data_IF_387688177693
#
_entry.id   IF_387688177693
#
_cell.length_a   1.000
_cell.length_b   1.000
_cell.length_c   1.000
_cell.angle_alpha   90.00
_cell.angle_beta   90.00
_cell.angle_gamma   90.00
#
_symmetry.space_group_name_H-M   'P 1'
#
loop_
_entity.id
_entity.type
_entity.pdbx_description
1 polymer ?
#
# COMPACT_ATOMS: atom_id res chain seq x y z
N UNK A 1 26.66 7.09 -4.02
CA UNK A 1 26.95 7.80 -2.90
C UNK A 1 26.01 8.46 -2.23
N UNK A 2 25.34 9.27 -3.00
CA UNK A 2 24.67 10.07 -2.55
C UNK A 2 23.12 9.37 -1.52
N UNK A 3 22.17 8.09 -2.00
CA UNK A 3 21.58 7.27 -1.23
C UNK A 3 21.88 6.56 0.01
N UNK A 4 23.49 6.54 -0.09
CA UNK A 4 24.12 6.13 1.37
C UNK A 4 24.27 6.94 2.58
N UNK A 5 24.62 7.90 1.82
CA UNK A 5 24.61 9.71 3.05
C UNK A 5 23.19 10.02 3.00
N UNK A 6 22.60 10.12 2.77
CA UNK A 6 20.89 10.39 2.76
C UNK A 6 20.64 8.95 4.18
N UNK A 7 20.83 7.48 3.79
CA UNK A 7 20.52 6.57 4.92
C UNK A 7 21.11 7.18 6.28
N UNK A 8 22.24 7.69 6.56
CA UNK A 8 23.37 7.92 7.40
C UNK A 8 22.93 9.01 8.57
N UNK A 9 21.96 9.49 7.71
CA UNK A 9 21.55 10.99 7.93
C UNK A 9 20.24 10.66 8.95
N UNK A 10 19.27 10.07 8.62
CA UNK A 10 18.27 9.69 9.33
C UNK A 10 18.79 8.10 10.67
N UNK A 11 19.89 8.23 10.66
CA UNK A 11 20.59 7.33 12.38
C UNK A 11 20.76 8.76 12.89
N UNK A 12 20.84 9.74 12.69
CA UNK A 12 20.93 10.98 13.72
C UNK A 12 20.03 10.76 15.08
N UNK A 13 20.68 11.48 16.19
CA UNK A 13 20.09 11.32 17.41
C UNK A 13 18.96 11.81 17.32
N UNK A 14 17.49 11.59 17.75
CA UNK A 14 16.17 12.19 17.65
C UNK A 14 16.18 13.91 17.69
N UNK A 15 16.87 14.21 18.79
CA UNK A 15 16.94 15.69 19.03
C UNK A 15 17.38 16.19 17.76
N UNK A 16 18.51 16.04 17.40
CA UNK A 16 19.50 16.65 16.16
C UNK A 16 18.62 16.82 14.67
N UNK A 17 17.75 15.55 14.73
CA UNK A 17 16.36 15.56 13.47
C UNK A 17 15.44 16.57 13.57
N UNK A 18 14.67 17.08 14.69
CA UNK A 18 13.88 17.62 15.27
C UNK A 18 14.32 19.72 15.18
N UNK A 19 16.21 19.53 15.54
CA UNK A 19 16.54 20.54 15.34
C UNK A 19 17.08 21.14 13.80
N UNK A 20 17.09 19.67 12.96
CA UNK A 20 17.03 20.58 11.29
C UNK A 20 16.11 19.97 10.74
N UNK A 21 14.70 20.00 11.39
CA UNK A 21 13.43 19.88 10.60
C UNK A 21 12.97 21.57 10.71
N UNK A 22 14.24 22.25 11.59
CA UNK A 22 13.73 23.79 11.54
C UNK A 22 12.36 24.15 12.42
N UNK A 23 11.59 23.32 12.92
CA UNK A 23 10.31 23.52 14.03
C UNK A 23 10.37 22.53 15.28
N UNK A 24 9.83 22.65 16.20
CA UNK A 24 9.57 21.79 17.16
C UNK A 24 8.75 20.76 16.58
N UNK A 25 8.86 19.60 17.52
CA UNK A 25 8.24 18.49 17.51
C UNK A 25 6.89 18.32 17.13
N UNK A 26 6.49 18.12 16.12
CA UNK A 26 4.94 18.45 16.05
C UNK A 26 4.07 17.25 16.71
N UNK A 27 2.75 18.08 17.53
CA UNK A 27 2.23 17.14 17.93
C UNK A 27 0.37 17.25 18.00
N UNK A 28 -0.53 16.10 17.82
CA UNK A 28 -1.34 16.18 17.67
C UNK A 28 -2.26 15.50 18.37
N UNK A 29 -2.88 16.31 19.32
CA UNK A 29 -3.11 15.28 20.34
C UNK A 29 -2.47 14.88 21.37
N UNK A 30 -2.82 13.41 21.34
CA UNK A 30 -1.33 12.32 22.29
C UNK A 30 -0.64 12.51 21.24
N UNK A 31 -0.28 12.05 19.79
CA UNK A 31 0.29 11.92 18.86
C UNK A 31 1.54 13.18 18.85
N UNK A 32 2.54 12.59 18.23
CA UNK A 32 3.85 13.15 18.26
C UNK A 32 4.25 12.32 16.94
N UNK A 33 4.53 13.07 16.03
CA UNK A 33 5.47 12.87 14.81
C UNK A 33 6.63 12.28 14.83
N UNK A 34 6.97 11.32 14.71
CA UNK A 34 8.65 10.89 14.42
C UNK A 34 9.10 11.51 14.14
N UNK A 35 10.82 12.07 14.86
CA UNK A 35 11.48 13.15 13.89
C UNK A 35 12.08 12.65 13.02
N UNK A 36 12.33 11.16 12.46
CA UNK A 36 12.94 10.97 11.27
C UNK A 36 11.75 11.40 10.11
N UNK A 37 10.66 11.56 10.14
CA UNK A 37 9.72 11.51 9.45
C UNK A 37 9.74 13.38 9.40
N UNK A 38 9.45 14.13 10.62
CA UNK A 38 9.23 15.17 10.38
C UNK A 38 10.65 15.72 9.69
N UNK A 39 11.50 15.33 9.63
CA UNK A 39 12.69 15.58 8.79
C UNK A 39 12.47 15.12 7.34
N UNK A 40 12.35 13.95 7.43
CA UNK A 40 11.83 13.71 5.95
C UNK A 40 11.05 14.83 4.67
N UNK A 41 10.22 15.03 5.70
CA UNK A 41 8.95 16.04 5.17
C UNK A 41 9.74 17.16 4.62
N UNK A 42 10.30 17.61 5.64
CA UNK A 42 11.53 19.41 5.66
C UNK A 42 11.87 18.96 4.13
N UNK A 43 12.51 17.69 3.84
CA UNK A 43 13.74 17.60 3.12
C UNK A 43 13.10 17.27 1.63
N UNK A 44 11.81 16.98 1.76
CA UNK A 44 11.07 16.75 0.50
C UNK A 44 10.29 18.16 0.25
N UNK A 45 10.08 18.85 1.18
CA UNK A 45 9.18 20.43 0.78
C UNK A 45 10.56 21.01 0.08
N UNK A 46 11.84 20.78 1.07
CA UNK A 46 12.38 22.16 0.43
C UNK A 46 13.65 21.83 -1.10
N UNK A 47 13.09 19.99 -1.46
CA UNK A 47 13.36 19.95 -2.69
C UNK A 47 12.63 19.85 -3.95
N UNK A 48 11.14 20.47 -3.36
CA UNK A 48 9.91 20.26 -4.50
C UNK A 48 9.09 19.06 -4.45
N UNK A 49 9.94 17.77 -4.19
CA UNK A 49 9.51 16.49 -3.99
C UNK A 49 8.04 16.36 -2.99
N UNK A 50 7.31 16.72 -3.77
CA UNK A 50 5.89 17.08 -3.28
C UNK A 50 4.81 16.91 -4.40
N UNK A 51 3.78 15.95 -4.01
CA UNK A 51 2.81 16.10 -4.96
C UNK A 51 2.19 16.62 -5.74
N UNK A 52 2.27 17.36 -6.74
CA UNK A 52 1.89 19.19 -7.05
C UNK A 52 0.89 18.32 -8.15
N UNK A 53 -0.75 18.46 -7.27
CA UNK A 53 -1.70 17.79 -8.24
C UNK A 53 -2.39 18.64 -9.07
N UNK A 54 -1.38 19.51 -9.67
CA UNK A 54 -2.05 21.05 -10.59
C UNK A 54 -1.34 20.61 -12.30
N UNK A 55 -0.52 19.56 -11.86
CA UNK A 55 0.12 18.94 -13.04
C UNK A 55 -0.83 17.64 -13.84
N UNK A 56 -0.85 17.69 -15.31
CA UNK A 56 -1.32 15.92 -15.90
C UNK A 56 -1.13 14.79 -15.16
N UNK A 57 -1.76 13.96 -15.15
CA UNK A 57 -1.60 12.39 -14.53
C UNK A 57 -0.18 12.19 -14.86
N UNK A 58 0.29 12.10 -16.16
CA UNK A 58 1.47 11.30 -16.08
C UNK A 58 2.81 12.41 -16.19
N UNK A 59 2.79 13.40 -16.07
CA UNK A 59 3.86 14.52 -15.50
C UNK A 59 4.25 14.03 -14.01
N UNK A 60 3.21 13.86 -12.59
CA UNK A 60 2.78 13.18 -11.68
C UNK A 60 3.62 12.03 -11.57
N UNK A 61 2.99 10.93 -12.59
CA UNK A 61 3.73 9.92 -12.77
C UNK A 61 5.14 9.76 -13.01
N UNK A 62 5.74 10.50 -13.97
CA UNK A 62 7.13 10.92 -14.27
C UNK A 62 7.95 11.55 -12.92
N UNK A 63 7.03 12.31 -12.21
CA UNK A 63 7.99 13.12 -11.11
C UNK A 63 8.04 11.68 -10.00
N UNK A 64 6.96 10.89 -9.25
CA UNK A 64 7.17 9.74 -8.59
C UNK A 64 8.19 9.27 -8.45
N UNK A 65 8.07 8.30 -10.21
CA UNK A 65 9.38 7.57 -10.81
C UNK A 65 10.56 8.34 -10.71
N UNK A 66 11.02 9.05 -10.74
CA UNK A 66 12.25 10.05 -10.36
C UNK A 66 12.31 10.32 -9.23
N UNK A 67 11.28 10.57 -8.11
CA UNK A 67 11.67 11.08 -6.96
C UNK A 67 11.89 9.78 -5.80
N UNK A 68 11.68 8.40 -6.47
CA UNK A 68 11.80 7.48 -5.77
C UNK A 68 13.25 7.06 -5.83
N UNK A 69 14.35 7.56 -6.23
CA UNK A 69 15.49 6.96 -6.38
C UNK A 69 16.10 8.10 -4.71
N UNK A 70 15.30 8.94 -4.24
CA UNK A 70 15.96 9.79 -3.29
C UNK A 70 15.39 8.95 -1.52
N UNK A 71 14.15 7.93 -1.73
CA UNK A 71 13.55 7.23 -0.73
C UNK A 71 13.68 5.97 -1.29
N UNK A 72 13.83 5.16 -2.12
CA UNK A 72 13.86 3.76 -2.00
C UNK A 72 14.81 3.01 -1.69
N UNK A 73 14.81 2.24 -0.52
CA UNK A 73 15.87 1.23 -0.45
C UNK A 73 16.55 0.08 -1.50
N UNK A 74 17.21 -0.60 -1.00
CA UNK A 74 17.25 -1.61 -2.58
C UNK A 74 16.69 -3.00 -2.41
N UNK A 75 16.42 -3.40 -3.48
CA UNK A 75 16.00 -4.63 -3.12
C UNK A 75 17.04 -5.35 -1.83
N UNK A 76 16.32 -6.33 -0.77
CA UNK A 76 16.94 -6.95 -0.16
C UNK A 76 17.52 -8.45 -0.83
N UNK A 77 19.12 -8.64 -0.42
CA UNK A 77 19.53 -9.71 -0.44
C UNK A 77 19.08 -11.30 -0.52
N UNK A 78 19.07 -11.72 -1.30
CA UNK A 78 18.29 -13.37 -1.95
C UNK A 78 17.13 -13.52 -2.08
N UNK A 79 16.92 -12.12 -2.98
CA UNK A 79 15.72 -12.48 -3.98
C UNK A 79 15.43 -12.37 -5.09
N UNK A 80 15.52 -13.18 -5.96
CA UNK A 80 14.82 -13.25 -7.49
C UNK A 80 14.07 -12.74 -7.76
N UNK A 81 14.43 -12.04 -9.10
CA UNK A 81 13.28 -11.44 -9.94
C UNK A 81 12.88 -12.45 -10.71
N UNK A 82 11.84 -12.18 -11.34
CA UNK A 82 11.03 -13.04 -13.03
C UNK A 82 9.52 -11.93 -13.13
N UNK A 83 9.59 -11.26 -14.26
CA UNK A 83 8.20 -10.67 -14.74
C UNK A 83 7.66 -11.71 -15.69
N UNK A 84 6.69 -11.94 -15.49
CA UNK A 84 5.32 -12.81 -15.82
C UNK A 84 4.68 -11.54 -16.89
N UNK A 85 3.78 -12.26 -17.74
CA UNK A 85 2.95 -11.44 -18.53
C UNK A 85 1.37 -12.07 -18.97
N UNK A 86 0.58 -11.80 -18.11
CA UNK A 86 -0.63 -12.65 -18.39
C UNK A 86 -1.05 -11.94 -19.21
N UNK A 87 -1.64 -12.46 -20.29
CA UNK A 87 -2.77 -12.07 -21.82
C UNK A 87 -4.52 -12.50 -21.09
N UNK A 88 -4.70 -10.69 -21.19
CA UNK A 88 -5.54 -10.68 -21.39
C UNK A 88 -6.51 -10.33 -22.65
N UNK A 89 -7.80 -10.88 -23.11
CA UNK A 89 -8.40 -10.82 -24.20
C UNK A 89 -8.14 -9.31 -25.51
N UNK A 90 -7.66 -8.26 -24.73
CA UNK A 90 -7.04 -6.85 -25.42
C UNK A 90 -6.12 -6.29 -24.59
N UNK A 91 -5.23 -6.60 -23.92
CA UNK A 91 -4.23 -6.22 -23.25
C UNK A 91 -3.08 -7.31 -22.71
N UNK A 92 -1.98 -6.75 -22.01
CA UNK A 92 -0.97 -7.59 -21.09
C UNK A 92 -0.89 -7.07 -19.85
N UNK A 93 -1.05 -7.31 -18.76
CA UNK A 93 -0.55 -7.20 -17.42
C UNK A 93 0.64 -7.94 -16.86
N UNK A 94 1.51 -6.59 -16.67
CA UNK A 94 2.70 -7.54 -16.25
C UNK A 94 2.54 -7.72 -14.63
N UNK A 95 3.21 -8.70 -14.30
CA UNK A 95 3.35 -9.08 -12.96
C UNK A 95 5.04 -9.60 -12.22
N UNK A 96 5.13 -8.61 -11.52
CA UNK A 96 6.59 -8.65 -11.13
C UNK A 96 6.74 -10.12 -10.17
N UNK A 97 7.63 -11.21 -10.27
CA UNK A 97 7.60 -12.01 -8.62
C UNK A 97 9.16 -11.74 -8.62
N UNK A 98 8.70 -11.68 -6.77
CA UNK A 98 10.15 -11.47 -5.48
C UNK A 98 10.04 -13.02 -5.27
N UNK A 99 10.69 -13.53 -5.29
CA UNK A 99 11.03 -15.29 -4.94
C UNK A 99 12.06 -15.51 -3.90
N UNK A 100 12.39 -15.73 -2.50
CA UNK A 100 13.01 -15.90 -1.72
C UNK A 100 14.39 -17.36 -2.04
N UNK A 101 15.38 -17.02 -2.10
CA UNK A 101 16.30 -18.11 -2.74
C UNK A 101 16.51 -19.18 -1.71
N UNK A 102 15.01 -19.77 -1.95
CA UNK A 102 15.09 -21.61 -0.78
C UNK A 102 14.89 -22.46 -2.15
N UNK A 103 15.76 -23.43 -1.85
CA UNK A 103 15.24 -24.62 -3.03
C UNK A 103 14.58 -25.62 -2.58
N UNK A 104 13.36 -25.94 -3.50
CA UNK A 104 12.65 -27.15 -2.95
C UNK A 104 11.01 -27.05 -2.07
N UNK A 105 10.51 -26.04 -1.80
CA UNK A 105 9.53 -26.07 -1.26
C UNK A 105 8.73 -24.92 -2.09
N UNK A 106 7.27 -26.12 -1.46
CA UNK A 106 5.55 -24.84 -2.32
C UNK A 106 5.55 -23.96 -1.40
N UNK A 107 5.94 -22.37 -2.30
CA UNK A 107 5.74 -21.52 -1.30
C UNK A 107 4.43 -21.04 -1.01
N UNK A 108 3.66 -20.06 0.35
CA UNK A 108 2.67 -18.94 0.36
C UNK A 108 3.49 -17.82 -0.75
N UNK A 109 1.88 -17.59 -1.51
CA UNK A 109 1.98 -16.75 -2.10
C UNK A 109 0.99 -15.43 -1.42
N UNK A 110 1.88 -14.11 -1.89
CA UNK A 110 1.08 -12.86 -1.73
C UNK A 110 0.91 -12.10 -2.98
N UNK A 111 -0.47 -11.38 -3.69
CA UNK A 111 -0.51 -10.96 -4.75
C UNK A 111 -0.65 -9.43 -4.30
N UNK A 112 0.56 -8.76 -4.57
CA UNK A 112 0.64 -7.54 -4.10
C UNK A 112 0.08 -5.95 -5.20
N UNK A 113 -0.81 -5.42 -4.49
CA UNK A 113 -1.16 -3.95 -5.47
C UNK A 113 -0.18 -2.59 -4.26
N UNK A 114 -0.05 -2.37 -5.40
CA UNK A 114 0.86 -0.82 -5.27
C UNK A 114 -0.12 0.37 -5.01
N UNK A 115 0.80 1.14 -3.95
CA UNK A 115 -0.20 2.67 -3.40
C UNK A 115 0.19 3.40 -4.91
N UNK A 116 -1.14 4.42 -4.74
CA UNK A 116 -0.42 5.67 -5.80
C UNK A 116 -1.83 6.31 -6.33
N UNK A 117 -2.67 5.84 -5.53
CA UNK A 117 -4.18 7.05 -5.88
C UNK A 117 -4.59 6.17 -7.14
N UNK A 118 -4.74 5.47 -7.41
CA UNK A 118 -5.19 4.59 -8.62
C UNK A 118 -4.02 5.51 -9.70
N UNK A 119 -3.42 6.87 -9.72
CA UNK A 119 -2.77 7.53 -10.78
C UNK A 119 -1.43 7.21 -10.72
N UNK A 120 -0.42 7.13 -9.54
CA UNK A 120 0.59 6.75 -9.88
C UNK A 120 1.19 5.61 -9.37
N UNK A 121 2.47 5.32 -8.74
CA UNK A 121 3.18 4.34 -8.49
C UNK A 121 3.37 3.30 -9.66
N UNK A 122 4.02 2.02 -9.25
CA UNK A 122 4.27 0.96 -10.28
C UNK A 122 4.89 -0.36 -9.54
N UNK A 123 4.97 -1.32 -10.11
CA UNK A 123 5.86 -2.60 -9.74
C UNK A 123 7.37 -1.67 -9.30
N UNK A 124 7.68 -0.75 -9.96
CA UNK A 124 9.30 -0.23 -9.59
C UNK A 124 9.31 0.53 -8.55
N UNK A 125 8.31 1.23 -8.15
CA UNK A 125 8.41 2.34 -7.24
C UNK A 125 8.42 1.56 -5.65
N UNK A 126 7.81 0.15 -6.20
CA UNK A 126 7.27 -0.71 -4.68
C UNK A 126 8.70 -1.51 -4.46
N UNK A 127 9.52 -1.47 -5.54
CA UNK A 127 10.27 -3.24 -5.38
C UNK A 127 10.88 -3.62 -3.73
N UNK A 128 11.42 -2.67 -3.51
CA UNK A 128 12.38 -2.64 -2.37
C UNK A 128 11.15 -2.99 -1.15
N UNK A 129 10.04 -2.53 -1.45
CA UNK A 129 8.84 -3.46 0.16
C UNK A 129 8.44 -4.43 -0.44
N UNK A 130 8.52 -4.74 -1.43
CA UNK A 130 7.65 -6.45 -1.80
C UNK A 130 8.78 -6.99 -1.85
N UNK A 131 10.47 -7.04 -2.20
CA UNK A 131 11.29 -7.72 -1.79
C UNK A 131 11.35 -7.87 -0.73
N UNK A 132 11.13 -6.71 0.48
CA UNK A 132 11.13 -6.87 1.75
C UNK A 132 10.03 -8.04 2.48
N UNK A 133 9.14 -8.04 1.86
CA UNK A 133 8.02 -8.68 2.05
C UNK A 133 8.38 -10.45 1.89
N UNK A 134 8.61 -10.40 0.80
CA UNK A 134 9.22 -11.82 -0.12
C UNK A 134 9.93 -12.77 1.12
N UNK A 135 10.76 -11.56 1.30
CA UNK A 135 12.25 -12.31 2.18
C UNK A 135 11.55 -12.53 4.09
N UNK A 136 10.94 -11.65 4.68
CA UNK A 136 10.58 -11.43 5.55
C UNK A 136 9.34 -12.53 5.77
N UNK A 137 8.38 -12.77 4.99
CA UNK A 137 7.32 -13.70 5.24
C UNK A 137 7.76 -15.22 4.61
N UNK A 138 8.64 -15.38 3.92
CA UNK A 138 9.60 -16.44 3.29
C UNK A 138 8.43 -17.19 2.39
N UNK A 139 8.23 -16.17 1.25
CA UNK A 139 6.47 -16.06 0.52
C UNK A 139 7.11 -15.54 -1.15
N UNK A 140 6.16 -15.76 -1.96
CA UNK A 140 6.23 -15.22 -3.44
C UNK A 140 5.70 -14.63 -2.97
N UNK A 141 6.12 -13.05 -3.72
CA UNK A 141 5.25 -11.65 -3.63
C UNK A 141 5.03 -12.06 -5.28
N UNK A 142 3.98 -11.16 -5.70
CA UNK A 142 3.81 -10.46 -7.21
C UNK A 142 2.85 -9.38 -7.17
N UNK A 143 3.94 -8.64 -7.48
CA UNK A 143 3.66 -7.25 -7.68
C UNK A 143 3.19 -7.32 -9.06
N UNK A 144 1.55 -6.11 -8.82
CA UNK A 144 0.76 -6.48 -10.39
C UNK A 144 0.67 -5.02 -10.99
N UNK A 145 1.25 -4.57 -11.93
CA UNK A 145 1.57 -3.36 -12.60
C UNK A 145 -0.26 -2.96 -13.42
N UNK A 146 -0.90 -3.27 -12.35
CA UNK A 146 -2.20 -2.95 -12.93
C UNK A 146 -2.53 -1.26 -13.53
N UNK A 147 -3.54 -1.33 -14.80
CA UNK A 147 -3.60 0.07 -15.65
C UNK A 147 -4.17 0.88 -14.62
N UNK A 148 -3.56 2.54 -15.07
CA UNK A 148 -4.15 3.18 -13.96
C UNK A 148 -4.91 4.77 -14.65
N UNK A 149 -5.83 5.02 -13.78
CA UNK A 149 -6.83 5.92 -14.46
C UNK A 149 -5.41 7.31 -14.25
N UNK A 150 -6.53 8.83 -15.59
CA UNK A 150 -7.27 8.39 -15.66
C UNK A 150 -7.47 7.95 -16.94
N UNK A 151 -6.46 7.40 -17.83
CA UNK A 151 -6.84 6.63 -18.96
C UNK A 151 -7.64 5.24 -18.86
N UNK A 152 -7.36 4.62 -17.50
CA UNK A 152 -8.30 3.93 -17.08
C UNK A 152 -8.66 3.80 -15.81
N UNK A 153 -9.83 4.20 -15.51
CA UNK A 153 -10.35 5.03 -14.30
C UNK A 153 -11.54 3.43 -13.92
N UNK A 154 -12.00 3.48 -12.53
CA UNK A 154 -12.65 2.42 -12.00
C UNK A 154 -14.00 1.83 -13.29
N UNK A 155 -14.14 0.32 -13.53
CA UNK A 155 -13.45 -0.33 -12.40
C UNK A 155 -12.56 -1.15 -12.64
N UNK A 156 -11.36 -0.81 -14.35
CA UNK A 156 -10.63 -1.26 -14.99
C UNK A 156 -9.06 -1.62 -13.97
N UNK A 157 -8.58 -0.73 -12.80
CA UNK A 157 -7.63 -1.00 -12.04
C UNK A 157 -7.95 -2.44 -11.51
N UNK A 158 -9.15 -2.58 -10.82
CA UNK A 158 -10.02 -4.03 -10.00
C UNK A 158 -9.71 -4.89 -10.93
N UNK A 159 -10.50 -4.80 -11.83
CA UNK A 159 -10.27 -6.00 -13.34
C UNK A 159 -8.97 -6.38 -13.07
N UNK A 160 -8.01 -5.39 -13.18
CA UNK A 160 -6.67 -6.05 -13.60
C UNK A 160 -6.14 -6.96 -12.17
N UNK A 161 -6.17 -6.58 -11.62
CA UNK A 161 -5.67 -7.38 -9.88
C UNK A 161 -6.70 -8.62 -9.82
N UNK A 162 -7.84 -8.62 -10.55
CA UNK A 162 -8.81 -9.90 -10.05
C UNK A 162 -8.14 -10.56 -10.86
N UNK A 163 -7.80 -10.48 -12.44
CA UNK A 163 -7.27 -11.12 -13.59
C UNK A 163 -5.69 -12.19 -13.38
N UNK A 164 -5.18 -10.89 -12.28
CA UNK A 164 -4.01 -11.11 -11.80
C UNK A 164 -4.10 -12.17 -10.56
N UNK A 165 -4.72 -12.12 -9.78
CA UNK A 165 -4.92 -13.10 -8.54
C UNK A 165 -5.47 -14.06 -9.42
N UNK A 166 -6.33 -14.30 -10.28
CA UNK A 166 -7.08 -15.44 -10.54
C UNK A 166 -5.86 -16.52 -11.76
N UNK A 167 -5.50 -15.50 -12.46
CA UNK A 167 -4.04 -16.56 -13.08
C UNK A 167 -3.06 -16.76 -12.30
N UNK A 168 -2.47 -15.96 -11.33
CA UNK A 168 -1.76 -16.72 -10.41
C UNK A 168 -2.05 -18.32 -9.23
N UNK A 169 -3.41 -18.18 -9.37
CA UNK A 169 -3.86 -19.25 -8.58
C UNK A 169 -4.32 -20.20 -9.78
N UNK A 170 -4.41 -19.93 -10.53
CA UNK A 170 -4.95 -21.47 -11.57
C UNK A 170 -3.47 -21.45 -12.11
N UNK A 171 -2.13 -21.46 -12.04
CA UNK A 171 -0.88 -21.38 -12.36
C UNK A 171 0.14 -21.96 -11.45
N UNK A 172 -0.62 -22.10 -10.37
CA UNK A 172 -0.11 -21.89 -8.78
C UNK A 172 0.93 -23.19 -8.67
N UNK A 173 0.78 -24.33 -9.56
CA UNK A 173 1.77 -25.21 -8.93
C UNK A 173 2.68 -25.11 -10.22
N UNK A 174 3.04 -24.46 -11.33
CA UNK A 174 3.66 -24.42 -12.28
C UNK A 174 4.62 -23.07 -11.76
N UNK A 175 4.03 -22.14 -10.95
CA UNK A 175 5.03 -21.00 -10.38
C UNK A 175 5.14 -21.27 -8.91
N UNK A 176 4.95 -22.48 -8.38
CA UNK A 176 5.58 -23.23 -7.29
C UNK A 176 5.02 -22.68 -6.11
N UNK A 177 4.13 -22.64 -5.83
CA UNK A 177 2.89 -22.14 -5.24
C UNK A 177 1.94 -22.85 -4.56
N UNK A 178 1.65 -23.01 -3.17
CA UNK A 178 0.35 -23.65 -2.76
C UNK A 178 -1.12 -23.06 -3.52
N UNK A 179 -1.82 -23.81 -3.51
CA UNK A 179 -2.46 -22.41 -4.45
C UNK A 179 -3.67 -22.33 -3.37
N UNK A 180 -3.73 -23.09 -2.24
CA UNK A 180 -4.60 -22.81 -1.10
C UNK A 180 -3.88 -22.05 -0.15
N UNK A 181 -2.92 -20.95 -0.35
CA UNK A 181 -1.93 -20.06 0.03
C UNK A 181 -1.67 -19.05 -0.45
N UNK A 182 -2.70 -18.35 -1.18
CA UNK A 182 -2.72 -17.44 -1.91
C UNK A 182 -3.14 -16.30 -1.40
N UNK A 183 -2.52 -15.47 -0.51
CA UNK A 183 -3.40 -14.11 0.03
C UNK A 183 -2.92 -12.70 -0.93
N UNK A 184 -3.92 -11.55 -0.85
CA UNK A 184 -3.82 -10.28 -1.26
C UNK A 184 -3.05 -9.42 -0.56
N UNK A 185 -2.85 -8.10 -1.05
CA UNK A 185 -2.53 -7.27 -0.38
C UNK A 185 -2.02 -5.98 -0.82
N UNK A 186 -1.90 -4.92 -0.28
CA UNK A 186 -1.48 -3.71 -0.78
C UNK A 186 -1.75 -2.29 0.05
N UNK A 187 -0.98 -1.10 -0.36
CA UNK A 187 -1.00 0.03 0.26
C UNK A 187 -1.67 0.97 -0.42
N UNK A 188 -2.24 1.61 0.49
CA UNK A 188 -2.82 3.10 -0.09
C UNK A 188 -4.14 2.52 -1.01
N UNK A 189 -4.25 3.00 -1.62
CA UNK A 189 -5.11 2.82 -3.44
C UNK A 189 -4.97 1.19 -3.50
N UNK A 190 -3.82 0.35 -3.15
CA UNK A 190 -3.53 -0.90 -3.52
C UNK A 190 -4.07 -1.75 -2.24
N UNK A 191 -4.09 -1.15 -1.14
CA UNK A 191 -4.84 -1.69 -0.30
C UNK A 191 -6.21 -1.79 -0.22
N UNK A 192 -7.21 -0.75 -1.34
CA UNK A 192 -8.57 -0.47 -1.40
C UNK A 192 -8.97 -1.24 -2.30
N UNK A 193 -7.82 -2.24 -3.31
CA UNK A 193 -7.77 -2.64 -4.64
C UNK A 193 -8.07 -4.36 -4.27
N UNK A 194 -7.25 -4.48 -2.77
CA UNK A 194 -7.01 -6.16 -2.01
C UNK A 194 -8.07 -5.65 -1.21
N UNK A 195 -8.88 -4.92 -0.79
CA UNK A 195 -9.85 -4.80 0.18
C UNK A 195 -11.42 -5.11 -0.87
N UNK A 196 -11.37 -4.49 -1.91
CA UNK A 196 -12.74 -4.37 -2.90
C UNK A 196 -12.63 -5.72 -3.77
N UNK A 197 -11.37 -6.47 -4.18
CA UNK A 197 -11.24 -8.01 -4.33
C UNK A 197 -11.93 -8.86 -3.61
N UNK A 198 -11.76 -8.75 -2.29
CA UNK A 198 -12.47 -9.71 -1.32
C UNK A 198 -14.25 -9.49 -1.25
N UNK A 199 -14.75 -8.00 -1.69
CA UNK A 199 -15.62 -7.72 -1.55
C UNK A 199 -16.53 -8.28 -2.62
N UNK A 200 -15.80 -7.90 -3.61
CA UNK A 200 -16.34 -8.31 -5.13
C UNK A 200 -16.58 -10.33 -5.18
N UNK A 201 -15.39 -10.81 -4.64
CA UNK A 201 -15.28 -12.63 -4.34
C UNK A 201 -16.29 -13.46 -3.85
N UNK A 202 -16.46 -12.14 -2.82
CA UNK A 202 -18.16 -12.39 -1.68
C UNK A 202 -19.82 -12.09 -2.39
N UNK A 203 -19.26 -10.98 -3.12
CA UNK A 203 -20.55 -10.35 -4.31
C UNK A 203 -20.84 -11.56 -5.06
N UNK A 204 -19.77 -12.19 -5.78
CA UNK A 204 -19.94 -13.26 -7.20
C UNK A 204 -19.79 -14.80 -6.86
N UNK A 205 -19.67 -14.54 -5.56
CA UNK A 205 -19.59 -16.59 -4.77
C UNK A 205 -18.42 -16.76 -5.31
N UNK A 206 -17.11 -15.78 -5.79
CA UNK A 206 -15.82 -16.65 -6.10
C UNK A 206 -15.15 -16.97 -4.95
N UNK A 207 -13.80 -17.80 -5.27
CA UNK A 207 -13.14 -18.10 -4.40
C UNK A 207 -11.82 -16.79 -3.43
N UNK A 208 -12.58 -16.90 -2.28
CA UNK A 208 -11.71 -16.17 -1.33
C UNK A 208 -10.29 -15.97 -1.36
N UNK A 209 -9.44 -14.91 -1.18
CA UNK A 209 -7.80 -14.65 -0.78
C UNK A 209 -7.93 -15.62 0.64
N UNK A 210 -6.89 -16.68 0.65
CA UNK A 210 -6.12 -17.10 1.78
C UNK A 210 -6.75 -16.24 2.86
N UNK A 211 -5.61 -14.50 2.81
CA UNK A 211 -5.74 -13.68 3.78
C UNK A 211 -5.33 -12.51 2.97
N UNK A 212 -5.77 -11.01 3.52
CA UNK A 212 -5.37 -9.92 3.14
C UNK A 212 -4.66 -9.40 3.90
N UNK A 213 -3.39 -8.55 3.42
CA UNK A 213 -2.58 -7.49 3.99
C UNK A 213 -2.90 -6.07 3.64
N UNK A 214 -3.32 -5.72 4.74
CA UNK A 214 -4.31 -4.07 3.95
C UNK A 214 -3.30 -2.71 5.13
N UNK A 215 -2.51 -1.67 3.98
CA UNK A 215 -1.82 -1.38 4.86
C UNK A 215 -2.38 0.34 4.70
N UNK A 216 -2.71 0.80 5.25
CA UNK A 216 -3.42 2.56 5.59
C UNK A 216 -4.11 2.17 4.38
N UNK A 217 -5.05 1.12 4.01
CA UNK A 217 -6.08 1.26 3.07
C UNK A 217 -6.55 2.27 2.34
N UNK A 218 -7.02 2.68 1.65
CA UNK A 218 -8.50 3.74 1.22
C UNK A 218 -9.37 2.74 1.15
N UNK A 219 -10.35 3.04 2.38
CA UNK A 219 -11.85 2.24 1.97
C UNK A 219 -13.35 3.26 1.96
N UNK A 220 -12.42 4.62 1.95
CA UNK A 220 -13.91 5.39 1.92
C UNK A 220 -13.75 6.82 0.88
N UNK A 221 -14.27 6.52 0.12
CA UNK A 221 -14.23 7.85 -1.11
C UNK A 221 -15.01 9.18 -0.35
N UNK A 222 -15.48 9.10 0.25
CA UNK A 222 -16.52 9.99 0.41
C UNK A 222 -15.80 11.56 1.26
N UNK A 223 -14.55 11.04 1.81
CA UNK A 223 -13.57 11.91 2.43
C UNK A 223 -14.00 13.10 3.48
N UNK A 224 -14.75 11.76 4.36
CA UNK A 224 -15.76 12.65 5.17
C UNK A 224 -15.39 12.63 6.89
N UNK A 225 -14.47 11.59 7.11
CA UNK A 225 -13.57 11.08 8.09
C UNK A 225 -13.02 12.39 8.44
N UNK A 226 -13.21 12.53 10.06
CA UNK A 226 -12.47 13.91 10.57
C UNK A 226 -11.07 13.93 10.49
N UNK A 227 -10.08 12.73 10.21
CA UNK A 227 -9.08 12.94 9.80
C UNK A 227 -8.18 13.56 8.33
N UNK A 228 -9.39 13.20 7.73
CA UNK A 228 -8.98 14.20 6.34
C UNK A 228 -8.73 15.98 6.65
N UNK A 229 -9.50 15.94 7.44
CA UNK A 229 -9.42 17.44 7.84
C UNK A 229 -7.67 17.66 8.56
N UNK A 230 -8.26 16.75 9.46
CA UNK A 230 -7.20 16.89 10.76
C UNK A 230 -5.89 17.26 10.27
N UNK A 231 -5.28 16.29 9.78
CA UNK A 231 -4.52 15.91 8.78
C UNK A 231 -4.29 16.31 6.67
N UNK A 232 -5.18 17.47 6.62
CA UNK A 232 -5.58 17.78 5.21
C UNK A 232 -3.77 18.02 4.61
N UNK A 233 -3.05 18.66 5.45
CA UNK A 233 -2.23 19.50 4.85
C UNK A 233 -0.85 18.91 5.32
N UNK A 234 0.72 19.20 4.61
CA UNK A 234 1.94 18.83 5.54
C UNK A 234 2.76 17.59 6.21
N UNK A 235 1.75 16.35 6.15
CA UNK A 235 2.14 15.13 6.06
C UNK A 235 2.33 13.81 4.87
N UNK A 236 2.93 14.21 3.79
CA UNK A 236 3.18 14.03 2.53
C UNK A 236 1.82 13.83 1.66
N UNK A 237 0.01 13.06 2.04
CA UNK A 237 -0.52 12.92 1.87
C UNK A 237 -1.55 14.62 2.43
N UNK A 238 -2.24 15.38 0.88
CA UNK A 238 -2.95 16.33 1.41
C UNK A 238 -4.26 15.50 1.40
N UNK A 239 -5.51 16.06 1.66
CA UNK A 239 -6.83 16.45 1.34
C UNK A 239 -6.52 16.86 -0.30
N UNK A 240 -5.94 17.75 -0.95
CA UNK A 240 -5.96 18.09 -2.34
C UNK A 240 -5.84 16.93 -3.05
N UNK A 241 -4.42 16.50 -2.99
CA UNK A 241 -4.01 15.37 -3.50
C UNK A 241 -5.16 14.35 -3.51
N UNK A 242 -6.16 14.01 -2.30
CA UNK A 242 -7.08 13.13 -2.29
C UNK A 242 -8.22 13.37 -3.23
N UNK A 243 -8.46 14.67 -3.22
CA UNK A 243 -9.42 14.82 -4.13
C UNK A 243 -9.00 14.77 -5.77
N UNK A 244 -7.71 15.17 -6.31
CA UNK A 244 -7.26 14.97 -7.24
C UNK A 244 -7.24 13.44 -7.77
N UNK A 245 -6.79 13.04 -6.78
CA UNK A 245 -6.94 11.16 -6.91
C UNK A 245 -8.06 10.55 -6.85
N UNK A 246 -9.39 11.00 -6.37
CA UNK A 246 -10.83 10.75 -6.24
C UNK A 246 -11.92 10.87 -8.18
N UNK A 247 -10.98 12.41 -8.09
CA UNK A 247 -11.27 12.74 -9.50
C UNK A 247 -10.88 11.54 -10.69
N UNK A 248 -9.40 11.50 -10.84
CA UNK A 248 -8.92 10.63 -12.03
C UNK A 248 -9.45 8.94 -11.78
N UNK A 249 -9.64 8.65 -10.17
CA UNK A 249 -10.36 7.01 -10.62
C UNK A 249 -11.57 7.08 -10.72
N UNK A 250 -12.65 7.85 -10.31
CA UNK A 250 -14.56 7.73 -10.61
C UNK A 250 -14.73 8.20 -11.32
N UNK A 251 -15.40 7.89 -12.33
CA UNK A 251 -16.01 8.14 -13.62
C UNK A 251 -16.85 9.23 -13.13
N UNK A 252 -17.55 9.01 -12.39
CA UNK A 252 -19.05 9.61 -11.48
C UNK A 252 -18.88 9.59 -9.77
N UNK A 253 -18.76 10.93 -9.45
CA UNK A 253 -19.08 10.70 -7.57
C UNK A 253 -20.07 10.19 -6.95
N UNK A 254 -21.05 9.56 -7.71
CA UNK A 254 -22.28 8.68 -7.54
C UNK A 254 -21.44 7.37 -6.32
N UNK A 255 -20.52 6.90 -6.96
CA UNK A 255 -19.85 6.08 -7.31
C UNK A 255 -19.08 5.84 -5.65
N UNK A 256 -19.27 6.64 -5.24
CA UNK A 256 -18.27 7.08 -4.19
C UNK A 256 -18.56 6.42 -2.76
N UNK A 257 -19.93 6.25 -2.59
CA UNK A 257 -20.09 4.78 -2.01
C UNK A 257 -20.66 3.07 -2.16
N UNK A 258 -20.26 3.23 -3.27
CA UNK A 258 -20.09 1.56 -4.24
C UNK A 258 -19.35 0.78 -3.16
N UNK A 259 -19.36 -0.50 -2.97
CA UNK A 259 -18.71 -1.16 -2.49
C UNK A 259 -17.36 -1.78 -2.70
N UNK A 260 -17.65 -1.87 -4.24
CA UNK A 260 -16.34 -1.76 -4.88
C UNK A 260 -15.02 -1.03 -5.06
N UNK A 261 -15.70 0.39 -4.60
CA UNK A 261 -15.04 1.57 -4.52
C UNK A 261 -14.72 2.05 -3.40
N UNK A 262 -15.33 1.88 -2.35
CA UNK A 262 -15.80 2.09 -0.68
C UNK A 262 -15.58 0.66 0.12
N UNK A 263 -15.02 -0.13 0.08
CA UNK A 263 -15.43 -1.39 0.74
C UNK A 263 -15.99 -1.01 2.17
N UNK A 264 -15.57 -0.10 2.66
CA UNK A 264 -16.40 0.56 4.12
C UNK A 264 -17.98 0.30 4.08
N UNK A 265 -18.42 0.34 2.55
CA UNK A 265 -19.88 0.56 2.85
C UNK A 265 -20.36 -1.03 2.26
N UNK A 266 -19.59 -1.86 2.01
CA UNK A 266 -19.98 -3.02 2.00
C UNK A 266 -21.15 -3.44 2.94
N UNK A 267 -22.42 -4.21 2.60
CA UNK A 267 -23.51 -4.43 3.17
C UNK A 267 -23.01 -5.52 4.52
N UNK A 268 -21.95 -6.27 3.86
CA UNK A 268 -21.82 -7.82 5.09
C UNK A 268 -20.49 -8.08 4.99
N UNK A 269 -19.59 -8.05 5.56
CA UNK A 269 -18.26 -8.73 6.03
C UNK A 269 -18.27 -10.07 6.00
N UNK A 270 -19.12 -10.64 6.73
CA UNK A 270 -19.01 -12.19 7.56
C UNK A 270 -18.53 -12.68 6.19
N UNK A 271 -17.45 -14.08 6.63
CA UNK A 271 -16.87 -15.02 5.67
C UNK A 271 -15.59 -14.04 5.01
N UNK A 272 -15.13 -12.79 4.72
CA UNK A 272 -13.88 -12.12 4.79
C UNK A 272 -12.51 -12.78 4.82
N UNK A 273 -11.71 -12.85 4.22
CA UNK A 273 -10.21 -13.47 4.72
C UNK A 273 -9.34 -12.82 6.08
N UNK A 274 -9.09 -13.75 6.80
CA UNK A 274 -8.53 -13.05 7.70
C UNK A 274 -7.76 -11.69 7.41
N UNK A 275 -7.27 -10.73 8.28
CA UNK A 275 -6.91 -9.53 7.40
C UNK A 275 -5.54 -9.22 8.99
N UNK A 276 -4.77 -8.50 8.30
CA UNK A 276 -4.03 -7.52 9.01
C UNK A 276 -4.69 -5.97 8.42
N UNK A 277 -4.42 -5.37 8.83
CA UNK A 277 -4.93 -3.68 9.15
C UNK A 277 -3.57 -2.60 9.69
N UNK A 278 -3.69 -1.91 8.88
CA UNK A 278 -2.45 -1.24 9.29
C UNK A 278 -2.63 0.46 9.27
N UNK A 279 -2.76 1.00 10.19
CA UNK A 279 -2.97 2.09 9.81
C UNK A 279 -1.94 3.52 10.34
N UNK A 280 -1.65 4.92 10.32
CA UNK A 280 -0.84 5.41 10.07
C UNK A 280 -1.22 7.04 11.10
N UNK A 281 -0.83 7.58 11.78
CA UNK A 281 -1.25 8.98 12.99
C UNK A 281 -1.32 9.93 12.09
N UNK A 282 -0.12 9.93 11.70
CA UNK A 282 -0.32 11.27 10.82
C UNK A 282 -0.83 11.30 9.34
N UNK A 283 -2.52 10.47 9.28
CA UNK A 283 -2.34 9.82 7.64
C UNK A 283 -3.87 10.73 7.83
N UNK A 284 -4.72 11.07 6.37
CA UNK A 284 -5.87 11.21 6.62
C UNK A 284 -6.59 9.95 6.39
N UNK A 285 -6.15 9.15 5.86
CA UNK A 285 -7.00 7.66 5.83
C UNK A 285 -6.98 6.95 7.08
N UNK A 286 -6.24 7.82 8.35
CA UNK A 286 -6.36 6.85 9.52
C UNK A 286 -7.93 6.45 9.94
N UNK A 287 -9.24 7.43 10.01
CA UNK A 287 -9.74 7.03 10.69
C UNK A 287 -10.78 5.95 9.67
N UNK A 288 -10.91 6.00 8.17
CA UNK A 288 -11.25 4.81 7.51
C UNK A 288 -10.74 3.59 7.80
N UNK A 289 -9.30 3.51 7.69
CA UNK A 289 -8.81 2.12 7.84
C UNK A 289 -9.07 1.99 9.09
N UNK A 290 -9.40 3.00 10.66
CA UNK A 290 -9.68 1.94 11.73
C UNK A 290 -11.21 1.57 11.60
N UNK A 291 -12.12 2.50 10.92
CA UNK A 291 -13.29 2.17 10.82
C UNK A 291 -14.13 0.62 10.27
N UNK A 292 -12.27 0.50 8.72
CA UNK A 292 -12.80 -0.43 8.23
C UNK A 292 -12.29 -2.08 9.10
N UNK A 293 -11.33 -1.89 10.14
CA UNK A 293 -10.69 -3.11 10.66
C UNK A 293 -11.77 -3.05 11.85
N UNK A 294 -12.37 -2.25 12.65
CA UNK A 294 -13.72 -2.62 13.18
C UNK A 294 -14.63 -2.94 12.49
N UNK A 295 -15.39 -2.52 11.21
CA UNK A 295 -16.53 -3.31 10.38
C UNK A 295 -15.86 -4.95 10.45
N UNK A 296 -14.61 -5.45 10.03
CA UNK A 296 -14.23 -6.87 10.01
C UNK A 296 -14.22 -7.76 11.37
N UNK A 297 -13.63 -7.18 12.41
CA UNK A 297 -13.99 -7.32 13.46
C UNK A 297 -15.66 -7.52 14.15
N UNK A 298 -16.58 -6.87 13.96
CA UNK A 298 -17.91 -7.06 14.04
C UNK A 298 -18.60 -7.86 13.18
N UNK A 299 -18.06 -8.22 11.73
CA UNK A 299 -18.35 -9.18 10.90
C UNK A 299 -18.11 -10.60 11.33
N UNK A 300 -17.07 -10.96 12.68
CA UNK A 300 -16.27 -11.93 13.13
C UNK A 300 -15.11 -12.73 12.62
N UNK A 301 -14.61 -11.46 11.35
CA UNK A 301 -13.59 -12.24 11.14
C UNK A 301 -12.01 -12.04 11.91
N UNK A 302 -11.15 -12.79 11.44
CA UNK A 302 -9.80 -13.00 12.43
C UNK A 302 -8.74 -11.87 11.97
N UNK A 303 -8.60 -10.41 12.98
CA UNK A 303 -7.92 -9.53 12.31
C UNK A 303 -7.19 -9.10 13.76
N UNK A 304 -6.24 -8.45 12.75
CA UNK A 304 -4.67 -7.92 13.94
C UNK A 304 -4.82 -6.50 13.44
N UNK A 305 -5.17 -5.40 13.88
CA UNK A 305 -5.23 -3.84 13.51
C UNK A 305 -3.74 -3.94 14.19
N UNK A 306 -3.07 -2.61 13.44
CA UNK A 306 -1.70 -1.92 13.79
C UNK A 306 -1.52 -0.53 13.70
N UNK A 307 -2.16 0.16 14.20
CA UNK A 307 -1.53 1.93 14.76
C UNK A 307 -0.07 2.16 14.65
N UNK A 308 0.31 2.99 13.53
CA UNK A 308 1.75 3.76 13.82
C UNK A 308 1.20 5.20 14.16
N UNK A 309 0.81 5.13 15.47
CA UNK A 309 0.85 6.82 16.36
C UNK A 309 1.67 7.94 15.56
N UNK A 310 2.78 7.73 15.37
CA UNK A 310 3.72 8.51 14.95
C UNK A 310 4.12 8.45 13.42
N UNK A 311 3.69 7.66 12.73
CA UNK A 311 4.06 7.50 11.16
C UNK A 311 2.78 8.59 10.45
N UNK A 312 4.03 8.60 8.89
CA UNK A 312 2.64 9.52 7.66
C UNK A 312 2.09 8.53 7.10
N UNK A 313 1.37 8.72 6.33
CA UNK A 313 1.31 8.31 5.05
C UNK A 313 2.21 7.52 4.09
N UNK A 314 2.50 6.25 3.11
CA UNK A 314 3.01 5.63 2.19
C UNK A 314 4.58 5.16 3.50
N UNK A 315 4.83 5.26 4.84
CA UNK A 315 5.39 5.12 5.41
C UNK A 315 6.67 3.76 5.01
N UNK A 316 5.34 2.58 4.78
CA UNK A 316 6.77 1.59 4.10
C UNK A 316 7.45 1.25 3.30
N UNK A 317 7.45 2.39 2.25
CA UNK A 317 8.24 3.05 1.39
C UNK A 317 9.43 3.69 1.59
N UNK A 318 9.59 4.17 3.13
CA UNK A 318 10.68 4.75 3.64
C UNK A 318 11.49 4.05 4.33
N UNK A 319 12.13 3.28 4.09
CA UNK A 319 12.14 1.97 5.03
C UNK A 319 14.21 3.16 5.70
N UNK A 320 14.24 3.95 4.85
CA UNK A 320 15.12 4.55 5.84
C UNK A 320 15.29 5.48 6.77
N UNK A 321 14.22 5.93 7.37
CA UNK A 321 13.92 6.23 8.79
C UNK A 321 13.75 5.32 9.77
N UNK A 322 14.20 6.05 10.93
CA UNK A 322 14.90 4.88 11.82
C UNK A 322 13.31 3.97 12.67
N UNK A 323 13.28 2.69 13.01
CA UNK A 323 12.10 2.22 13.87
C UNK A 323 11.21 1.64 12.21
N UNK A 324 11.03 2.00 10.67
CA UNK A 324 10.11 1.53 9.51
C UNK A 324 10.49 0.28 9.83
N UNK A 325 11.97 -0.47 9.58
CA UNK A 325 12.41 -1.67 9.05
C UNK A 325 11.80 -2.49 10.21
N UNK A 326 11.81 -1.96 11.40
CA UNK A 326 11.29 -2.97 12.89
C UNK A 326 9.60 -2.99 12.53
N UNK A 327 8.89 -1.73 12.66
CA UNK A 327 7.54 -2.15 12.33
C UNK A 327 7.36 -3.10 11.47
N UNK A 328 7.43 -2.65 10.09
CA UNK A 328 7.50 -3.68 8.72
C UNK A 328 7.74 -5.20 9.34
N UNK A 329 8.52 -5.88 10.03
CA UNK A 329 8.86 -7.10 10.35
C UNK A 329 7.84 -7.49 11.40
N UNK A 330 7.46 -6.43 12.61
CA UNK A 330 6.09 -7.03 13.21
C UNK A 330 4.96 -6.84 12.43
N UNK A 331 4.52 -6.38 11.28
CA UNK A 331 3.71 -6.30 10.06
C UNK A 331 3.63 -7.63 9.66
N UNK A 332 5.08 -8.35 9.19
CA UNK A 332 4.61 -9.66 8.50
C UNK A 332 4.71 -10.24 9.55
N UNK A 333 5.32 -10.46 10.78
CA UNK A 333 5.19 -11.63 11.71
C UNK A 333 3.34 -11.78 12.55
N UNK A 334 2.34 -10.58 12.12
CA UNK A 334 1.01 -10.82 12.38
C UNK A 334 0.28 -11.50 11.28
N UNK A 335 0.92 -11.33 10.01
CA UNK A 335 0.69 -11.50 8.77
C UNK A 335 0.97 -13.12 8.18
N UNK A 336 2.36 -14.08 9.13
CA UNK A 336 2.02 -15.19 9.00
C UNK A 336 1.46 -15.94 10.17
N UNK A 337 0.71 -14.88 11.19
CA UNK A 337 -0.09 -16.05 11.74
C UNK A 337 -1.47 -16.44 11.13
N UNK A 338 -1.70 -15.84 9.84
CA UNK A 338 -3.17 -16.14 9.11
C UNK A 338 -2.62 -16.10 7.68
N UNK A 339 -1.36 -16.02 7.47
CA UNK A 339 -1.08 -16.29 5.65
C UNK A 339 -0.53 -17.91 5.44
#
# INVERSE_FOLDING_TARGET
MRAFLTKLLFKLPKGILIKWSGKEQIQKGYRKLDPGFQYLLKVMNDSGASLDTTKPAADLRKDFEEGRSLISASLPSGIKITDHYIKTNDHEIKVREYSPETIGNIYPALVYFHGGGWVIGSIDSHEAFTGFLAKELKAKVFSVDYRLAPEHPFPIPLADCEAAYNWIKDNALDLGINPNRVSVGGDSAGGNLAAALCVKCQQEELMMPKAQLLIYPVTDLTLENPSIDEMADGFFLTKDSMHFFREQYLENEDLAKDPLVSPLFAEDLSGHPPAVVVTAGFDPLRDEGDKYAQALRQANVEIYHRTHDSYIHGFVNMMMVNGVVYALKRICDDFKKIF
#
